data_IF_722714895055
#
_entry.id   IF_722714895055
#
_cell.length_a   1.000
_cell.length_b   1.000
_cell.length_c   1.000
_cell.angle_alpha   90.00
_cell.angle_beta   90.00
_cell.angle_gamma   90.00
#
_symmetry.space_group_name_H-M   'P 1'
#
loop_
_entity.id
_entity.type
_entity.pdbx_description
1 polymer ?
#
# COMPACT_ATOMS: atom_id res chain seq x y z
N UNK A 1 4.50 -5.35 13.87
CA UNK A 1 3.60 -5.21 15.09
C UNK A 1 2.22 -5.44 14.83
N UNK A 2 1.80 -6.72 14.60
CA UNK A 2 0.00 -7.05 14.19
C UNK A 2 -0.88 -7.08 14.83
N UNK A 3 -1.49 -5.49 14.80
CA UNK A 3 -2.88 -5.54 15.50
C UNK A 3 -4.06 -6.47 14.85
N UNK A 4 -4.20 -6.92 13.80
CA UNK A 4 -5.08 -7.91 13.07
C UNK A 4 -5.11 -8.86 13.72
N UNK A 5 -4.12 -9.71 14.26
CA UNK A 5 -3.96 -10.82 14.55
C UNK A 5 -4.99 -10.76 15.94
N UNK A 6 -4.96 -9.79 16.73
CA UNK A 6 -5.31 -10.18 17.81
C UNK A 6 -7.45 -9.87 17.78
N UNK A 7 -7.58 -9.68 16.61
CA UNK A 7 -9.38 -9.33 16.09
C UNK A 7 -9.84 -10.23 15.67
N UNK A 8 -9.07 -11.43 14.74
CA UNK A 8 -9.52 -12.54 13.95
C UNK A 8 -8.34 -13.42 13.98
N UNK A 9 -8.02 -14.30 14.69
CA UNK A 9 -7.89 -15.76 15.03
C UNK A 9 -8.15 -16.05 14.43
N UNK A 10 -7.59 -16.29 12.86
CA UNK A 10 -7.61 -17.19 11.22
C UNK A 10 -7.58 -16.75 10.17
N UNK A 11 -7.45 -15.34 9.90
CA UNK A 11 -7.38 -14.33 9.05
C UNK A 11 -5.90 -14.78 8.89
N UNK A 12 -5.46 -15.12 7.79
CA UNK A 12 -3.88 -15.28 7.27
C UNK A 12 -4.09 -14.50 6.49
N UNK A 13 -3.51 -13.30 6.67
CA UNK A 13 -3.79 -12.19 6.17
C UNK A 13 -2.56 -12.69 4.70
N UNK A 14 -2.43 -13.00 3.66
CA UNK A 14 -1.35 -13.53 2.78
C UNK A 14 -0.33 -12.06 2.54
N UNK A 15 1.02 -12.62 3.28
CA UNK A 15 2.07 -11.65 3.44
C UNK A 15 2.54 -12.45 2.27
N UNK A 16 2.17 -11.21 0.77
CA UNK A 16 3.02 -11.44 -0.29
C UNK A 16 4.59 -11.26 -0.12
N UNK A 17 5.17 -12.43 0.23
CA UNK A 17 6.58 -12.73 0.50
C UNK A 17 7.32 -12.69 -1.19
N UNK A 18 8.01 -11.27 -1.29
CA UNK A 18 8.75 -11.32 -2.81
C UNK A 18 9.49 -12.64 -2.76
N UNK A 19 9.43 -13.20 -3.79
CA UNK A 19 10.09 -14.89 -3.70
C UNK A 19 11.61 -14.42 -4.02
N UNK A 20 12.49 -14.31 -2.98
CA UNK A 20 14.00 -14.22 -3.22
C UNK A 20 14.21 -15.61 -3.48
N UNK A 21 14.79 -15.19 -5.10
CA UNK A 21 15.75 -16.65 -6.17
C UNK A 21 16.78 -15.97 -5.78
N UNK A 22 17.56 -16.83 -5.00
CA UNK A 22 19.31 -16.72 -5.51
C UNK A 22 19.49 -16.47 -6.61
N UNK A 23 20.17 -14.81 -6.51
CA UNK A 23 20.68 -14.48 -7.86
C UNK A 23 21.67 -15.46 -8.10
N UNK A 24 21.50 -16.01 -9.54
CA UNK A 24 22.14 -17.07 -10.04
C UNK A 24 23.55 -16.10 -10.42
N UNK A 25 24.98 -16.26 -10.42
CA UNK A 25 25.84 -15.69 -10.70
C UNK A 25 26.15 -15.32 -12.05
N UNK A 26 25.29 -13.83 -12.54
CA UNK A 26 25.41 -12.91 -13.45
C UNK A 26 26.67 -13.28 -14.51
N UNK A 27 27.76 -13.57 -13.96
CA UNK A 27 29.14 -13.23 -14.54
C UNK A 27 29.51 -14.13 -15.90
N UNK A 28 28.46 -15.25 -15.87
CA UNK A 28 28.95 -16.59 -16.98
C UNK A 28 27.82 -16.30 -17.61
N UNK A 29 26.63 -15.38 -17.82
CA UNK A 29 25.85 -14.76 -18.98
C UNK A 29 26.30 -14.77 -20.47
N UNK A 30 25.64 -14.90 -21.11
CA UNK A 30 25.65 -13.85 -22.43
C UNK A 30 25.55 -12.46 -22.74
N UNK A 31 26.07 -11.86 -23.74
CA UNK A 31 25.37 -10.55 -23.77
C UNK A 31 23.90 -10.48 -24.62
N UNK A 32 23.50 -11.64 -24.87
CA UNK A 32 22.09 -11.57 -25.44
C UNK A 32 21.31 -11.95 -24.24
N UNK A 33 21.40 -12.90 -23.23
CA UNK A 33 20.77 -13.05 -21.92
C UNK A 33 20.67 -12.14 -21.53
N UNK A 34 21.71 -11.44 -20.83
CA UNK A 34 22.00 -10.20 -20.42
C UNK A 34 21.31 -8.83 -20.96
N UNK A 35 20.78 -8.81 -22.05
CA UNK A 35 20.05 -7.62 -23.04
C UNK A 35 18.53 -8.12 -22.70
N UNK A 36 17.90 -9.63 -22.75
CA UNK A 36 16.37 -9.99 -22.19
C UNK A 36 16.20 -9.83 -20.96
N UNK A 37 17.23 -10.05 -20.22
CA UNK A 37 16.91 -9.71 -18.81
C UNK A 37 16.64 -8.37 -18.68
N UNK A 38 17.45 -7.48 -19.18
CA UNK A 38 17.32 -5.84 -19.32
C UNK A 38 16.02 -5.32 -19.80
N UNK A 39 15.60 -6.28 -20.83
CA UNK A 39 14.27 -5.91 -21.46
C UNK A 39 13.18 -6.19 -20.67
N UNK A 40 13.17 -7.19 -19.60
CA UNK A 40 12.23 -7.55 -19.11
C UNK A 40 12.39 -7.26 -17.58
N UNK A 41 13.77 -6.90 -17.12
CA UNK A 41 13.51 -6.18 -15.87
C UNK A 41 12.94 -4.11 -16.33
N UNK A 42 13.21 -4.05 -17.00
CA UNK A 42 12.02 -2.59 -17.41
C UNK A 42 10.54 -2.64 -17.77
N UNK A 43 10.32 -3.79 -18.62
CA UNK A 43 8.65 -4.12 -18.63
C UNK A 43 8.33 -4.28 -17.41
N UNK A 44 8.99 -5.47 -16.19
CA UNK A 44 8.42 -5.21 -14.82
C UNK A 44 8.35 -4.47 -14.06
N UNK A 45 9.31 -3.16 -14.15
CA UNK A 45 9.47 -2.02 -13.86
C UNK A 45 8.61 -0.93 -14.00
N UNK A 46 8.28 -0.92 -15.28
CA UNK A 46 7.12 -0.40 -15.84
C UNK A 46 5.44 -0.94 -15.12
N UNK A 47 5.28 -2.38 -15.21
CA UNK A 47 4.13 -2.73 -14.13
C UNK A 47 4.41 -2.09 -12.91
N UNK A 48 5.18 -2.32 -12.38
CA UNK A 48 5.23 -2.25 -11.29
C UNK A 48 4.94 -0.56 -10.15
N UNK A 49 5.81 0.22 -11.45
CA UNK A 49 5.27 1.75 -11.88
C UNK A 49 3.28 2.17 -11.90
N UNK A 50 2.83 1.16 -12.93
CA UNK A 50 1.37 1.39 -13.30
C UNK A 50 0.68 0.71 -11.91
N UNK A 51 1.08 0.03 -11.24
CA UNK A 51 0.16 -0.99 -10.19
C UNK A 51 0.21 0.11 -8.58
N UNK A 52 1.77 1.22 -9.00
CA UNK A 52 1.84 1.53 -7.61
C UNK A 52 0.57 3.47 -8.27
N UNK A 53 0.48 3.49 -9.54
CA UNK A 53 -0.36 4.44 -10.49
C UNK A 53 -2.09 3.97 -9.46
N UNK A 54 -2.48 2.94 -10.44
CA UNK A 54 -3.55 2.04 -9.27
C UNK A 54 -3.69 2.25 -8.05
N UNK A 55 -2.69 1.90 -7.28
CA UNK A 55 -2.82 2.07 -5.90
C UNK A 55 -3.20 3.46 -5.69
N UNK A 56 -2.38 4.57 -5.97
CA UNK A 56 -2.71 5.83 -5.48
C UNK A 56 -4.00 6.62 -5.54
N UNK A 57 -4.33 6.24 -7.35
CA UNK A 57 -6.22 6.44 -7.57
C UNK A 57 -6.93 6.07 -6.75
N UNK A 58 -6.91 4.91 -6.58
CA UNK A 58 -7.96 4.08 -5.35
C UNK A 58 -8.02 4.58 -3.75
N UNK A 59 -6.33 4.99 -3.46
CA UNK A 59 -6.42 5.45 -2.22
C UNK A 59 -7.01 6.78 -2.07
N UNK A 60 -6.89 7.88 -3.23
CA UNK A 60 -7.40 9.11 -3.55
C UNK A 60 -8.97 8.81 -3.08
N UNK A 61 -9.33 7.79 -4.05
CA UNK A 61 -11.23 7.69 -3.79
C UNK A 61 -11.43 7.47 -2.32
N UNK A 62 -10.94 6.57 -1.94
CA UNK A 62 -11.50 5.87 -0.81
C UNK A 62 -10.73 7.36 0.61
N UNK A 63 -9.97 8.00 0.35
CA UNK A 63 -9.53 9.05 1.43
C UNK A 63 -10.88 10.06 1.13
N UNK A 64 -11.37 10.62 -0.10
CA UNK A 64 -12.16 11.27 -0.53
C UNK A 64 -13.75 10.58 0.20
N UNK A 65 -14.00 9.59 0.00
CA UNK A 65 -15.22 8.90 0.07
C UNK A 65 -15.49 8.90 1.92
N UNK A 66 -14.30 8.41 2.45
CA UNK A 66 -14.27 7.99 3.96
C UNK A 66 -14.15 9.40 4.57
N UNK A 67 -13.69 10.84 4.00
CA UNK A 67 -13.79 11.89 4.69
C UNK A 67 -15.36 12.20 4.66
N UNK A 68 -16.19 12.62 3.46
CA UNK A 68 -17.46 11.78 3.59
C UNK A 68 -18.44 11.53 4.88
N UNK A 69 -17.87 10.42 4.40
CA UNK A 69 -18.28 9.24 5.87
C UNK A 69 -18.24 9.83 6.91
N UNK A 70 -16.93 10.09 7.22
CA UNK A 70 -16.39 10.92 8.25
C UNK A 70 -17.32 11.89 9.00
N UNK A 71 -17.15 13.03 8.14
CA UNK A 71 -18.17 14.18 7.99
C UNK A 71 -20.04 13.94 8.65
N UNK A 72 -20.26 12.65 7.94
CA UNK A 72 -21.58 12.51 7.75
C UNK A 72 -22.08 11.89 9.21
N UNK A 73 -21.04 10.92 9.59
CA UNK A 73 -21.15 10.66 11.18
C UNK A 73 -21.12 11.45 11.99
N UNK A 74 -20.02 12.10 11.93
CA UNK A 74 -19.40 13.42 12.95
C UNK A 74 -21.14 14.12 13.22
N UNK A 75 -21.26 14.44 12.02
CA UNK A 75 -22.21 15.37 11.84
C UNK A 75 -23.53 14.71 12.43
N UNK A 76 -24.11 13.46 12.21
CA UNK A 76 -24.92 12.68 12.75
C UNK A 76 -24.61 12.62 13.98
N UNK A 77 -23.48 12.28 15.03
CA UNK A 77 -22.92 12.25 16.67
C UNK A 77 -23.36 13.45 17.57
N UNK A 78 -22.60 14.74 16.13
CA UNK A 78 -23.51 16.33 17.44
C UNK A 78 -24.74 16.64 17.20
N UNK A 79 -25.46 15.75 16.00
CA UNK A 79 -26.99 16.09 16.78
C UNK A 79 -27.58 15.08 17.39
N UNK A 80 -26.99 14.00 17.97
CA UNK A 80 -27.63 13.19 18.75
C UNK A 80 -26.63 13.66 20.22
N UNK A 81 -27.30 12.62 21.10
CA UNK A 81 -27.04 12.80 22.60
C UNK A 81 -26.79 11.70 23.70
N UNK A 82 -25.65 10.72 22.40
CA UNK A 82 -25.79 9.59 22.77
C UNK A 82 -25.10 9.27 24.49
N UNK A 83 -25.73 8.13 25.22
CA UNK A 83 -24.95 7.90 26.72
C UNK A 83 -24.34 6.54 26.73
N UNK A 84 -23.46 6.48 27.66
CA UNK A 84 -23.23 4.91 27.88
C UNK A 84 -22.74 4.15 26.75
N UNK A 85 -23.40 3.17 26.65
CA UNK A 85 -22.95 1.57 25.28
C UNK A 85 -22.54 2.87 24.26
N UNK A 86 -24.20 3.75 23.75
CA UNK A 86 -24.11 3.87 22.03
C UNK A 86 -22.94 5.13 22.14
N UNK A 87 -22.66 6.09 23.42
CA UNK A 87 -21.59 6.85 23.26
C UNK A 87 -20.34 5.68 22.80
N UNK A 88 -20.01 4.96 23.41
CA UNK A 88 -18.90 4.22 22.91
C UNK A 88 -19.17 3.48 21.54
N UNK A 89 -20.12 3.35 21.00
CA UNK A 89 -20.31 3.07 19.42
C UNK A 89 -19.56 4.05 18.66
N UNK A 90 -20.52 5.18 18.94
CA UNK A 90 -20.16 6.08 18.26
C UNK A 90 -18.44 6.79 18.19
N UNK A 91 -17.73 6.63 19.39
CA UNK A 91 -16.66 6.76 19.07
C UNK A 91 -15.67 5.79 18.96
N UNK A 92 -16.31 4.91 18.85
CA UNK A 92 -15.50 3.45 18.22
C UNK A 92 -15.69 3.82 16.58
N UNK A 93 -16.84 3.58 16.08
CA UNK A 93 -16.72 4.03 14.55
C UNK A 93 -16.14 5.51 13.90
N UNK A 94 -16.38 7.24 14.61
CA UNK A 94 -15.30 7.51 14.15
C UNK A 94 -13.83 7.27 14.50
N UNK A 95 -13.22 6.43 15.45
CA UNK A 95 -11.98 6.19 15.37
C UNK A 95 -11.24 5.25 14.32
N UNK A 96 -12.29 4.42 14.01
CA UNK A 96 -11.97 3.64 12.73
C UNK A 96 -12.27 4.55 11.16
N UNK A 97 -12.74 5.45 11.68
CA UNK A 97 -13.25 6.03 10.21
C UNK A 97 -11.46 7.30 10.12
N UNK A 98 -11.53 7.78 11.07
CA UNK A 98 -9.99 8.59 11.19
C UNK A 98 -8.83 7.64 11.09
N UNK A 99 -8.55 6.38 10.92
CA UNK A 99 -7.17 5.69 11.00
C UNK A 99 -7.93 5.08 9.83
N UNK A 100 -8.62 5.46 9.06
CA UNK A 100 -9.06 4.69 7.39
C UNK A 100 -9.00 5.69 6.66
N UNK A 101 -9.33 7.05 7.04
CA UNK A 101 -8.78 8.30 6.16
C UNK A 101 -7.52 8.83 6.40
N UNK A 102 -6.78 8.15 7.98
CA UNK A 102 -5.05 8.71 7.85
C UNK A 102 -4.40 7.55 6.88
N UNK A 103 -4.88 6.49 6.62
CA UNK A 103 -3.85 5.24 6.01
C UNK A 103 -4.41 5.44 4.98
N UNK A 104 -5.29 5.78 4.13
CA UNK A 104 -5.05 6.84 2.48
C UNK A 104 -4.18 7.98 2.44
N UNK A 105 -4.42 8.77 3.47
CA UNK A 105 -3.77 9.83 3.15
C UNK A 105 -1.92 9.63 3.40
N UNK A 106 -1.72 8.50 4.10
CA UNK A 106 -0.41 8.70 3.94
C UNK A 106 0.33 7.71 2.77
N UNK A 107 -0.40 6.58 2.20
CA UNK A 107 -0.51 6.37 0.73
C UNK A 107 -0.29 7.26 -0.12
N UNK A 108 -0.99 8.85 -0.20
CA UNK A 108 -0.67 9.83 -1.26
C UNK A 108 0.43 10.52 -0.79
N UNK A 109 0.92 10.97 0.32
CA UNK A 109 1.69 11.71 1.00
C UNK A 109 3.18 10.84 0.85
N UNK A 110 3.27 9.87 1.46
CA UNK A 110 4.35 9.02 1.62
C UNK A 110 4.59 8.71 -0.29
N UNK A 111 6.20 9.35 -0.16
CA UNK A 111 7.02 8.99 -1.66
C UNK A 111 7.39 7.47 -1.58
N UNK A 112 7.01 7.08 -3.04
CA UNK A 112 7.85 6.00 -3.37
C UNK A 112 9.12 6.33 -3.73
N UNK A 113 10.39 5.54 -2.43
CA UNK A 113 11.90 5.68 -3.00
C UNK A 113 11.82 5.20 -4.71
N UNK A 114 11.91 5.00 -5.52
CA UNK A 114 12.36 4.52 -6.74
C UNK A 114 13.65 4.99 -6.77
N UNK A 115 14.56 4.00 -7.03
CA UNK A 115 16.45 4.29 -6.88
C UNK A 115 16.03 4.21 -8.69
N UNK A 116 15.49 5.72 -9.41
CA UNK A 116 16.19 5.64 -10.63
C UNK A 116 17.69 5.20 -11.31
N UNK A 117 17.92 4.28 -12.15
CA UNK A 117 19.41 4.28 -12.80
C UNK A 117 19.77 5.61 -13.05
N UNK A 118 20.93 5.47 -12.00
CA UNK A 118 21.51 7.06 -12.27
C UNK A 118 22.45 6.69 -13.43
N UNK A 119 22.29 7.84 -14.34
CA UNK A 119 22.95 7.11 -15.41
C UNK A 119 24.50 7.94 -15.69
N UNK A 120 24.50 8.46 -14.20
CA UNK A 120 25.95 9.05 -13.15
C UNK A 120 27.20 7.65 -13.11
N UNK A 121 26.03 6.73 -12.46
CA UNK A 121 26.65 5.51 -12.01
C UNK A 121 27.32 4.74 -12.66
N UNK A 122 26.17 4.49 -14.20
CA UNK A 122 26.58 4.18 -15.23
C UNK A 122 27.96 4.42 -16.32
N UNK A 123 27.76 5.59 -16.37
CA UNK A 123 29.22 6.44 -17.23
C UNK A 123 30.13 6.00 -16.13
N UNK A 124 30.35 5.66 -14.71
CA UNK A 124 31.06 5.80 -14.31
C UNK A 124 31.99 4.38 -14.22
N UNK A 125 30.99 3.22 -14.61
CA UNK A 125 31.39 1.83 -14.55
C UNK A 125 32.65 1.38 -15.25
N UNK A 126 33.42 0.59 -14.49
CA UNK A 126 34.70 -0.31 -15.09
C UNK A 126 34.29 -1.27 -16.06
N UNK A 127 33.00 -2.00 -15.77
CA UNK A 127 31.80 -3.24 -16.12
C UNK A 127 31.33 -3.31 -17.03
N UNK A 128 31.32 -3.87 -18.25
CA UNK A 128 30.39 -3.97 -19.44
C UNK A 128 28.82 -3.46 -19.18
N UNK A 129 28.47 -2.38 -19.68
CA UNK A 129 27.20 -1.48 -19.14
C UNK A 129 25.90 -2.38 -19.43
N UNK A 130 25.78 -2.83 -19.83
CA UNK A 130 24.66 -4.34 -19.66
C UNK A 130 24.53 -5.12 -19.07
N UNK A 131 25.65 -5.58 -18.38
CA UNK A 131 25.80 -6.22 -16.79
C UNK A 131 25.57 -5.32 -15.40
N UNK A 132 25.79 -4.37 -15.54
CA UNK A 132 25.87 -3.17 -14.81
C UNK A 132 24.34 -2.83 -14.89
N UNK A 133 23.44 -2.57 -15.64
CA UNK A 133 22.18 -2.70 -15.86
C UNK A 133 21.30 -3.70 -15.37
N UNK A 134 21.38 -4.80 -15.58
CA UNK A 134 20.76 -6.30 -14.91
C UNK A 134 21.41 -7.00 -13.28
N UNK A 135 22.54 -5.90 -13.36
CA UNK A 135 22.36 -6.30 -11.79
C UNK A 135 21.63 -5.19 -10.96
N UNK A 136 21.78 -3.71 -11.98
CA UNK A 136 20.83 -2.68 -11.15
C UNK A 136 19.27 -2.89 -11.40
N UNK A 137 18.61 -3.25 -12.30
CA UNK A 137 17.10 -3.87 -12.20
C UNK A 137 17.22 -4.78 -11.57
N UNK A 138 17.94 -6.14 -10.92
CA UNK A 138 17.72 -7.01 -10.53
C UNK A 138 17.48 -6.75 -8.49
N UNK A 139 18.02 -5.57 -8.49
CA UNK A 139 17.93 -4.22 -7.03
C UNK A 139 17.13 -4.02 -7.09
N UNK A 140 16.45 -3.47 -8.07
CA UNK A 140 15.38 -2.58 -8.18
C UNK A 140 13.57 -3.38 -8.06
N UNK A 141 13.80 -3.95 -8.55
CA UNK A 141 12.59 -5.45 -8.50
C UNK A 141 12.38 -5.58 -7.13
N UNK A 142 13.21 -6.18 -6.49
CA UNK A 142 13.24 -6.62 -5.30
C UNK A 142 12.73 -5.43 -4.14
N UNK A 143 12.73 -4.19 -4.42
CA UNK A 143 12.31 -3.47 -3.92
C UNK A 143 11.39 -2.44 -4.07
N UNK A 144 10.90 -2.58 -5.33
CA UNK A 144 9.77 -2.38 -5.89
C UNK A 144 8.53 -2.98 -5.18
N UNK A 145 9.11 -4.15 -5.04
CA UNK A 145 7.69 -5.31 -4.81
C UNK A 145 7.33 -5.11 -3.02
N UNK A 146 8.23 -4.90 -2.64
CA UNK A 146 8.45 -4.83 -1.32
C UNK A 146 6.98 -3.69 -0.83
N UNK A 147 7.51 -2.65 -1.53
CA UNK A 147 6.89 -1.22 -1.76
C UNK A 147 5.46 -1.40 -2.10
N UNK A 148 5.22 -2.29 -3.39
CA UNK A 148 3.70 -2.08 -3.67
C UNK A 148 3.16 -3.09 -2.76
N UNK A 149 3.26 -4.04 -1.76
CA UNK A 149 2.85 -5.07 -1.41
C UNK A 149 2.86 -4.18 0.01
N UNK A 150 3.77 -3.68 0.56
CA UNK A 150 3.10 -2.98 1.83
C UNK A 150 1.89 -1.68 1.77
N UNK A 151 1.48 -0.69 0.60
CA UNK A 151 1.14 0.11 0.26
C UNK A 151 -0.26 -0.36 -0.39
N UNK A 152 0.05 -1.92 -0.67
CA UNK A 152 -1.44 -2.81 -0.65
C UNK A 152 -2.11 -3.11 0.61
N UNK A 153 -1.37 -3.43 1.30
CA UNK A 153 -1.68 -3.56 2.75
C UNK A 153 -2.42 -2.51 3.48
N UNK A 154 -1.62 -1.51 3.69
CA UNK A 154 -1.94 -0.13 3.98
C UNK A 154 -3.46 0.00 3.49
N UNK A 155 -3.85 -0.06 1.95
CA UNK A 155 -4.90 0.27 1.40
C UNK A 155 -6.26 -0.87 2.02
N UNK A 156 -5.81 -1.96 1.89
CA UNK A 156 -6.78 -2.76 2.08
C UNK A 156 -7.42 -2.51 3.94
N UNK A 157 -6.45 -2.20 4.74
CA UNK A 157 -6.52 -1.99 6.09
C UNK A 157 -7.68 -0.54 6.32
N UNK A 158 -7.20 0.62 5.58
CA UNK A 158 -7.97 1.62 5.34
C UNK A 158 -9.29 1.20 5.27
N UNK A 159 -9.54 0.40 3.66
CA UNK A 159 -10.79 0.18 3.48
C UNK A 159 -11.62 -0.54 4.69
N UNK A 160 -11.05 -1.26 5.17
CA UNK A 160 -11.88 -2.30 6.47
C UNK A 160 -12.18 -1.55 7.37
N UNK A 161 -11.40 -0.30 7.81
CA UNK A 161 -11.61 1.13 8.90
C UNK A 161 -12.64 1.54 8.23
N UNK A 162 -12.43 2.28 7.34
CA UNK A 162 -13.64 2.58 6.68
C UNK A 162 -15.24 2.16 6.43
N UNK A 163 -15.11 0.99 5.83
CA UNK A 163 -16.42 -0.10 5.98
C UNK A 163 -16.79 0.25 7.04
N UNK A 164 -15.84 -0.26 8.35
CA UNK A 164 -16.02 -0.88 9.75
C UNK A 164 -16.78 -0.04 10.44
N UNK A 165 -16.21 1.37 10.26
CA UNK A 165 -16.48 2.37 10.98
C UNK A 165 -17.86 3.02 10.10
N UNK A 166 -18.34 3.30 9.05
CA UNK A 166 -19.23 3.61 8.27
C UNK A 166 -20.68 2.96 9.02
N UNK A 167 -20.24 1.46 8.92
CA UNK A 167 -21.11 0.41 9.48
C UNK A 167 -21.81 0.40 10.96
N UNK A 168 -20.58 0.53 12.08
CA UNK A 168 -20.63 1.23 13.46
C UNK A 168 -21.16 2.41 13.48
N UNK A 169 -20.84 3.40 13.40
CA UNK A 169 -22.14 4.34 13.01
C UNK A 169 -23.42 4.41 12.39
N UNK A 170 -24.34 3.75 11.55
CA UNK A 170 -24.68 3.40 10.69
C UNK A 170 -25.89 2.81 12.54
N UNK A 171 -25.52 1.95 12.37
CA UNK A 171 -26.12 0.90 13.53
C UNK A 171 -25.99 1.81 14.77
N UNK A 172 -24.97 2.68 15.34
CA UNK A 172 -25.38 3.62 16.20
C UNK A 172 -26.69 4.64 16.48
N UNK A 173 -26.98 5.11 15.13
CA UNK A 173 -27.67 5.97 14.45
C UNK A 173 -28.90 5.22 14.39
N UNK A 174 -28.86 4.29 13.98
CA UNK A 174 -30.21 3.18 14.47
C UNK A 174 -30.95 2.75 15.65
N UNK A 175 -29.74 2.59 16.23
CA UNK A 175 -30.33 2.13 18.07
C UNK A 175 -30.92 3.39 18.87
N UNK A 176 -30.32 4.73 18.26
CA UNK A 176 -30.83 5.79 19.07
C UNK A 176 -32.11 6.13 18.38
N UNK A 177 -32.32 6.21 17.40
CA UNK A 177 -33.56 6.73 16.15
C UNK A 177 -34.87 5.65 16.14
#
# INVERSE_FOLDING_TARGET
MHVLGLIAPGLEIPILRAHQVSPQPIDAWSDDDLQHMVEEGRRQLDRQLSDLTQIRNRAQWLFTVGAAITVAVAGAFTRSNPAGGILALWLLALALLVYGVAGSAAILTVRADFKTIDTAVLSASDSPILRALAVSYSRMLGTGENTVATRLTVLWQAVLFVIGGGYLGLIAYLIEH
#
